data_IF_000227948645
#
_entry.id   IF_000227948645
#
_cell.length_a   1.000
_cell.length_b   1.000
_cell.length_c   1.000
_cell.angle_alpha   90.00
_cell.angle_beta   90.00
_cell.angle_gamma   90.00
#
_symmetry.space_group_name_H-M   'P 1'
#
loop_
_entity.id
_entity.type
_entity.pdbx_description
1 polymer ?
#
# COMPACT_ATOMS: atom_id res chain seq x y z
N UNK A 1 -26.96 7.25 47.03
CA UNK A 1 -26.45 7.50 45.59
C UNK A 1 -28.49 8.33 45.13
N UNK A 2 -28.55 9.85 44.91
CA UNK A 2 -29.76 10.10 44.42
C UNK A 2 -30.17 9.57 43.25
N UNK A 3 -31.29 9.70 42.80
CA UNK A 3 -32.26 9.50 41.31
C UNK A 3 -31.24 10.61 40.46
N UNK A 4 -31.13 11.81 40.64
CA UNK A 4 -30.55 12.87 39.79
C UNK A 4 -29.09 11.96 39.27
N UNK A 5 -27.93 11.71 40.18
CA UNK A 5 -26.84 11.16 40.09
C UNK A 5 -27.04 9.94 39.20
N UNK A 6 -27.79 9.02 39.51
CA UNK A 6 -28.56 7.86 38.64
C UNK A 6 -28.19 8.34 37.24
N UNK A 7 -29.52 9.18 36.95
CA UNK A 7 -29.82 10.05 35.09
C UNK A 7 -28.84 10.57 35.04
N UNK A 8 -27.95 11.40 35.65
CA UNK A 8 -26.13 11.58 35.17
C UNK A 8 -25.62 10.46 34.73
N UNK A 9 -25.22 9.64 35.75
CA UNK A 9 -24.31 8.49 35.04
C UNK A 9 -24.78 7.90 34.11
N UNK A 10 -26.07 7.41 33.52
CA UNK A 10 -26.60 6.80 32.63
C UNK A 10 -26.44 8.00 30.91
N UNK A 11 -26.42 9.16 31.45
CA UNK A 11 -26.40 10.01 30.80
C UNK A 11 -25.25 9.84 29.60
N UNK A 12 -24.09 10.05 30.56
CA UNK A 12 -22.56 9.94 30.53
C UNK A 12 -22.13 8.28 29.84
N UNK A 13 -22.89 7.06 30.14
CA UNK A 13 -22.99 6.46 29.61
C UNK A 13 -23.06 6.04 28.11
N UNK A 14 -24.48 6.73 27.85
CA UNK A 14 -25.18 6.54 26.74
C UNK A 14 -24.07 7.76 25.87
N UNK A 15 -23.75 8.88 25.75
CA UNK A 15 -22.99 9.88 25.14
C UNK A 15 -21.31 8.85 24.69
N UNK A 16 -20.65 8.46 26.28
CA UNK A 16 -19.50 7.49 25.58
C UNK A 16 -19.82 6.31 24.65
N UNK A 17 -21.19 5.33 24.61
CA UNK A 17 -21.45 4.87 23.76
C UNK A 17 -21.65 5.64 21.96
N UNK A 18 -22.33 6.04 22.47
CA UNK A 18 -22.38 7.10 21.10
C UNK A 18 -21.01 7.84 20.05
N UNK A 19 -19.96 7.67 20.99
CA UNK A 19 -19.13 7.99 20.50
C UNK A 19 -17.89 6.94 20.22
N UNK A 20 -17.90 5.77 20.83
CA UNK A 20 -17.34 4.53 20.76
C UNK A 20 -17.92 3.81 18.95
N UNK A 21 -19.69 4.25 18.72
CA UNK A 21 -19.94 3.67 17.82
C UNK A 21 -19.44 4.67 16.24
N UNK A 22 -19.49 5.93 16.83
CA UNK A 22 -18.90 6.45 15.42
C UNK A 22 -17.67 6.48 15.31
N UNK A 23 -16.96 6.28 16.59
CA UNK A 23 -15.58 5.60 16.08
C UNK A 23 -14.82 4.44 15.56
N UNK A 24 -16.11 3.17 15.64
CA UNK A 24 -15.97 2.42 14.95
C UNK A 24 -16.42 2.27 13.74
N UNK A 25 -17.51 2.87 12.89
CA UNK A 25 -17.62 3.55 11.85
C UNK A 25 -16.72 4.57 11.19
N UNK A 26 -16.44 4.78 11.83
CA UNK A 26 -15.36 5.60 11.04
C UNK A 26 -13.64 4.74 10.84
N UNK A 27 -13.18 3.63 11.48
CA UNK A 27 -12.08 3.15 11.18
C UNK A 27 -12.57 1.76 10.44
N UNK A 28 -14.01 1.48 10.79
CA UNK A 28 -14.69 0.64 9.01
C UNK A 28 -14.38 0.82 8.13
N UNK A 29 -14.91 2.03 8.07
CA UNK A 29 -15.05 2.66 6.69
C UNK A 29 -13.28 3.36 6.27
N UNK A 30 -12.45 3.71 7.00
CA UNK A 30 -11.20 3.87 6.81
C UNK A 30 -10.29 2.87 6.26
N UNK A 31 -10.91 1.39 6.94
CA UNK A 31 -10.37 0.07 5.92
C UNK A 31 -10.47 -0.20 5.18
N UNK A 32 -11.86 0.17 4.98
CA UNK A 32 -12.61 -0.83 3.44
C UNK A 32 -12.03 -0.02 2.62
N UNK A 33 -12.99 1.52 2.63
CA UNK A 33 -12.85 2.17 1.45
C UNK A 33 -11.17 2.82 1.23
N UNK A 34 -9.76 2.38 2.00
CA UNK A 34 -8.25 2.84 1.64
C UNK A 34 -7.55 2.30 2.05
N UNK A 35 -7.72 1.42 3.29
CA UNK A 35 -6.61 0.64 3.77
C UNK A 35 -6.47 -0.58 3.05
N UNK A 36 -7.90 -1.53 2.64
CA UNK A 36 -7.39 -2.63 1.93
C UNK A 36 -7.44 -2.16 0.94
N UNK A 37 -8.06 -1.75 -0.51
CA UNK A 37 -7.66 -1.38 -1.84
C UNK A 37 -6.53 -1.13 -2.51
N UNK A 38 -5.76 -0.54 -1.05
CA UNK A 38 -4.51 0.18 -1.34
C UNK A 38 -3.11 -0.77 -0.74
N UNK A 39 -3.42 -1.88 -0.31
CA UNK A 39 -2.75 -3.23 0.62
C UNK A 39 -2.85 -4.12 -0.79
N UNK A 40 -4.31 -4.41 -1.35
CA UNK A 40 -4.62 -5.23 -2.72
C UNK A 40 -3.60 -4.47 -3.78
N UNK A 41 -3.38 -3.15 -4.48
CA UNK A 41 -3.26 -2.42 -5.53
C UNK A 41 -1.51 -2.75 -5.19
N UNK A 42 -0.67 -2.56 -3.85
CA UNK A 42 0.50 -2.79 -3.44
C UNK A 42 0.82 -4.14 -3.75
N UNK A 43 0.04 -5.24 -3.62
CA UNK A 43 0.32 -6.40 -3.53
C UNK A 43 0.25 -7.16 -4.97
N UNK A 44 -0.40 -6.46 -5.82
CA UNK A 44 -0.64 -6.64 -7.61
C UNK A 44 0.73 -5.61 -8.21
N UNK A 45 0.87 -4.42 -7.51
CA UNK A 45 2.43 -3.68 -8.31
C UNK A 45 3.68 -4.88 -7.70
N UNK A 46 3.51 -5.30 -6.79
CA UNK A 46 4.77 -6.40 -6.22
C UNK A 46 4.72 -7.82 -7.33
N UNK A 47 3.08 -8.40 -7.70
CA UNK A 47 3.15 -9.60 -8.28
C UNK A 47 3.84 -8.75 -9.78
N UNK A 48 3.12 -7.82 -10.60
CA UNK A 48 3.68 -7.20 -11.68
C UNK A 48 4.99 -7.15 -11.88
N UNK A 49 6.05 -6.57 -10.90
CA UNK A 49 7.23 -6.47 -10.97
C UNK A 49 7.87 -7.33 -11.01
N UNK A 50 7.64 -8.33 -10.03
CA UNK A 50 8.33 -9.77 -10.13
C UNK A 50 8.25 -10.78 -11.70
N UNK A 51 6.97 -10.65 -11.96
CA UNK A 51 6.72 -11.12 -13.37
C UNK A 51 8.12 -10.31 -14.49
N UNK A 52 7.96 -9.53 -14.47
CA UNK A 52 8.87 -8.48 -15.24
C UNK A 52 9.90 -8.72 -14.93
N UNK A 53 10.88 -8.80 -13.71
CA UNK A 53 12.21 -9.40 -13.61
C UNK A 53 11.88 -10.99 -13.85
N UNK A 54 11.08 -11.99 -14.00
CA UNK A 54 11.61 -12.94 -14.77
C UNK A 54 11.37 -13.50 -15.79
N UNK A 55 10.42 -12.44 -16.34
CA UNK A 55 10.75 -12.09 -17.81
C UNK A 55 12.06 -11.43 -18.42
N UNK A 56 12.39 -10.73 -17.70
CA UNK A 56 13.71 -10.33 -17.93
C UNK A 56 14.53 -10.79 -17.88
N UNK A 57 15.03 -12.18 -16.67
CA UNK A 57 16.12 -12.94 -16.41
C UNK A 57 15.92 -14.34 -17.41
N UNK A 58 14.57 -14.61 -17.54
CA UNK A 58 14.51 -16.05 -18.65
C UNK A 58 15.32 -15.55 -20.04
N UNK A 59 14.50 -13.67 -20.50
CA UNK A 59 15.12 -13.59 -22.06
C UNK A 59 16.14 -13.51 -22.08
N UNK A 60 17.20 -12.72 -21.30
CA UNK A 60 18.80 -13.02 -20.76
C UNK A 60 19.55 -14.11 -21.08
N UNK A 61 18.71 -15.17 -20.56
CA UNK A 61 19.76 -16.84 -20.39
C UNK A 61 19.57 -17.44 -21.57
N UNK A 62 18.41 -17.32 -22.44
CA UNK A 62 18.14 -17.50 -23.70
C UNK A 62 18.49 -17.00 -25.00
N UNK A 63 18.97 -15.95 -24.73
CA UNK A 63 19.50 -14.85 -25.86
C UNK A 63 20.84 -14.31 -25.39
N UNK A 64 21.61 -14.72 -25.78
CA UNK A 64 23.26 -14.27 -26.08
C UNK A 64 23.55 -12.79 -26.11
N UNK A 65 24.44 -11.78 -25.90
CA UNK A 65 24.04 -10.56 -25.34
C UNK A 65 23.62 -10.03 -27.11
N UNK A 66 22.64 -9.07 -27.10
CA UNK A 66 22.13 -8.25 -28.33
C UNK A 66 21.78 -8.36 -29.66
N UNK A 67 21.21 -9.65 -29.88
CA UNK A 67 20.20 -9.75 -31.07
C UNK A 67 19.08 -8.75 -31.54
N UNK A 68 18.07 -9.89 -30.27
CA UNK A 68 16.96 -9.92 -31.27
C UNK A 68 15.81 -9.44 -29.86
N UNK A 69 16.41 -9.23 -28.60
CA UNK A 69 14.95 -8.86 -27.29
C UNK A 69 14.81 -7.61 -27.72
N UNK A 70 13.76 -7.10 -27.95
CA UNK A 70 13.25 -6.01 -28.43
C UNK A 70 13.15 -5.09 -27.29
N UNK A 71 14.29 -4.85 -26.43
CA UNK A 71 14.00 -3.61 -25.23
C UNK A 71 13.01 -2.71 -24.88
N UNK A 72 12.09 -1.97 -25.86
CA UNK A 72 10.91 -1.53 -26.37
C UNK A 72 9.76 -2.51 -25.37
N UNK A 73 9.93 -3.94 -25.56
CA UNK A 73 8.86 -4.62 -24.92
C UNK A 73 8.87 -4.22 -22.89
N UNK A 74 9.91 -4.21 -22.60
CA UNK A 74 10.28 -3.78 -20.90
C UNK A 74 9.66 -2.55 -20.61
N UNK A 75 10.18 -1.49 -21.32
CA UNK A 75 9.65 -0.46 -21.19
C UNK A 75 8.65 0.03 -21.08
N UNK A 76 7.98 -0.54 -21.79
CA UNK A 76 6.49 -0.84 -22.49
C UNK A 76 5.43 -1.59 -21.40
N UNK A 77 5.86 -2.69 -20.76
CA UNK A 77 5.13 -3.15 -19.62
C UNK A 77 5.64 -2.55 -18.68
N UNK A 78 6.86 -1.95 -18.31
CA UNK A 78 6.74 -0.88 -17.14
C UNK A 78 6.06 0.18 -17.00
N UNK A 79 5.22 0.75 -18.22
CA UNK A 79 4.64 1.92 -18.32
C UNK A 79 3.39 1.35 -17.72
N UNK A 80 3.07 0.36 -18.50
CA UNK A 80 1.39 -0.45 -18.25
C UNK A 80 1.56 -0.10 -16.75
N UNK A 81 1.93 -1.29 -16.54
CA UNK A 81 2.55 -1.39 -14.65
C UNK A 81 1.99 -0.35 -14.17
N UNK A 82 2.98 0.45 -14.20
CA UNK A 82 3.28 1.85 -13.35
C UNK A 82 1.92 3.16 -13.80
N UNK A 83 1.62 3.12 -14.80
CA UNK A 83 0.52 3.72 -15.39
C UNK A 83 -0.95 3.02 -14.79
N UNK A 84 -1.31 1.86 -14.61
CA UNK A 84 -2.37 1.20 -13.95
C UNK A 84 -2.03 1.69 -13.04
N UNK A 85 -1.08 1.31 -12.04
CA UNK A 85 -0.93 1.61 -10.63
C UNK A 85 -1.20 3.33 -10.46
N UNK A 86 -1.26 3.88 -11.04
CA UNK A 86 -1.31 5.39 -11.08
C UNK A 86 -2.88 5.72 -11.13
N UNK A 87 -3.41 4.88 -12.36
CA UNK A 87 -4.70 5.52 -12.37
C UNK A 87 -5.55 4.78 -10.96
N UNK A 88 -5.49 3.54 -10.63
CA UNK A 88 -6.24 3.09 -9.41
C UNK A 88 -5.53 3.48 -8.35
N UNK A 89 -4.61 4.64 -8.30
CA UNK A 89 -4.00 5.39 -6.68
C UNK A 89 -5.00 6.54 -7.17
N UNK A 90 -4.90 7.11 -8.15
CA UNK A 90 -6.17 9.01 -8.19
C UNK A 90 -7.69 8.34 -8.12
N UNK A 91 -7.94 6.76 -8.11
CA UNK A 91 -9.44 6.51 -8.59
C UNK A 91 -9.73 6.35 -6.76
N UNK A 92 -8.90 6.21 -6.31
CA UNK A 92 -9.26 5.70 -4.42
C UNK A 92 -8.58 7.24 -3.94
N UNK A 93 -8.58 7.84 -4.53
CA UNK A 93 -8.00 9.55 -3.87
C UNK A 93 -7.17 9.39 -3.14
N UNK A 94 -5.75 8.78 -3.94
CA UNK A 94 -4.44 9.00 -3.40
C UNK A 94 -3.67 9.49 -4.31
N UNK A 95 -3.40 10.69 -4.30
CA UNK A 95 -2.57 11.22 -5.19
C UNK A 95 -0.86 11.23 -5.85
N UNK A 96 -0.66 10.34 -4.80
CA UNK A 96 0.76 9.77 -5.30
C UNK A 96 0.93 7.85 -5.18
N UNK A 97 2.04 7.91 -6.61
CA UNK A 97 2.46 6.23 -6.41
C UNK A 97 3.78 6.30 -5.64
N UNK A 98 3.92 6.30 -4.42
CA UNK A 98 4.96 6.41 -3.55
C UNK A 98 5.02 5.24 -3.23
N UNK A 99 6.93 4.73 -3.84
CA UNK A 99 6.81 3.30 -3.50
C UNK A 99 8.00 3.28 -2.08
N UNK A 100 8.81 4.36 -1.84
CA UNK A 100 9.29 5.06 -0.33
C UNK A 100 8.88 5.74 0.46
N UNK A 101 8.17 5.37 1.63
CA UNK A 101 8.03 6.43 2.92
C UNK A 101 9.20 6.74 3.94
N UNK A 102 9.66 7.63 4.40
CA UNK A 102 10.76 7.66 5.54
C UNK A 102 10.06 8.44 6.65
N UNK A 103 9.16 8.07 8.15
CA UNK A 103 8.72 8.92 8.94
C UNK A 103 9.82 9.59 9.85
N UNK A 104 9.87 10.69 9.49
CA UNK A 104 10.64 11.42 10.52
C UNK A 104 9.88 12.46 11.81
N UNK A 105 9.82 11.73 12.65
CA UNK A 105 8.75 12.04 13.86
C UNK A 105 7.44 13.33 13.64
N UNK A 106 7.38 13.90 12.66
CA UNK A 106 6.51 15.16 12.48
C UNK A 106 6.41 14.81 11.16
N UNK A 107 6.88 14.57 9.95
CA UNK A 107 6.69 14.32 8.87
C UNK A 107 7.01 13.06 7.63
N UNK A 108 6.49 12.91 6.90
CA UNK A 108 6.77 11.53 5.50
C UNK A 108 7.53 12.18 4.64
N UNK A 109 8.26 11.74 4.52
CA UNK A 109 9.95 11.96 3.57
C UNK A 109 9.43 11.15 2.20
N UNK A 110 9.50 11.31 0.96
CA UNK A 110 9.34 10.76 0.31
C UNK A 110 10.27 10.36 -0.59
N UNK A 111 10.81 8.91 -0.30
CA UNK A 111 12.19 8.28 -0.85
C UNK A 111 12.49 8.10 -2.40
N UNK A 112 11.52 7.49 -2.83
CA UNK A 112 10.72 7.41 -4.29
C UNK A 112 9.64 7.05 -4.72
N UNK A 113 9.21 7.60 -6.15
CA UNK A 113 8.06 7.79 -6.40
C UNK A 113 8.08 7.11 -7.88
N UNK A 114 7.14 6.04 -8.32
CA UNK A 114 7.20 5.50 -9.56
C UNK A 114 7.11 6.01 -10.36
N UNK A 115 6.78 6.87 -10.54
CA UNK A 115 7.07 8.05 -12.04
C UNK A 115 9.02 8.15 -11.96
N UNK A 116 9.32 8.11 -10.74
CA UNK A 116 11.27 8.16 -10.70
C UNK A 116 11.87 7.03 -11.09
N UNK A 117 11.11 5.91 -10.43
CA UNK A 117 11.51 4.83 -10.90
C UNK A 117 11.28 4.45 -12.19
N UNK A 118 10.62 4.70 -12.98
CA UNK A 118 9.99 4.86 -14.34
C UNK A 118 11.02 5.46 -15.08
N UNK A 119 11.30 6.43 -15.18
CA UNK A 119 11.90 7.52 -15.72
C UNK A 119 13.67 6.33 -15.34
N UNK A 120 14.24 6.36 -14.65
CA UNK A 120 15.58 5.69 -14.18
C UNK A 120 15.83 4.44 -14.64
N UNK A 121 14.75 3.68 -14.53
CA UNK A 121 14.49 2.13 -15.50
C UNK A 121 14.63 2.72 -16.94
N UNK A 122 13.86 3.22 -17.58
CA UNK A 122 13.56 4.13 -18.69
C UNK A 122 15.13 4.23 -19.53
N UNK A 123 15.64 5.02 -18.56
CA UNK A 123 17.15 5.68 -19.23
C UNK A 123 17.87 4.59 -18.97
N UNK A 124 18.21 3.71 -17.95
CA UNK A 124 18.99 2.40 -18.12
C UNK A 124 18.87 1.54 -18.92
N UNK A 125 17.74 1.16 -19.63
CA UNK A 125 17.09 0.34 -20.85
C UNK A 125 17.96 0.85 -21.71
N UNK A 126 17.84 2.46 -22.36
CA UNK A 126 18.05 3.13 -23.27
C UNK A 126 19.87 3.34 -23.16
N UNK A 127 20.12 3.87 -22.51
CA UNK A 127 21.60 4.46 -22.37
C UNK A 127 23.06 3.43 -22.14
N UNK A 128 22.81 2.68 -21.32
CA UNK A 128 24.14 1.42 -21.17
C UNK A 128 23.79 -0.06 -20.94
N UNK A 129 22.73 -0.61 -21.38
CA UNK A 129 22.77 -2.26 -21.39
C UNK A 129 23.07 -3.07 -20.47
N UNK A 130 22.82 -1.92 -19.60
CA UNK A 130 23.47 -1.82 -17.87
C UNK A 130 22.30 -3.20 -17.48
N UNK A 131 22.13 -4.34 -17.58
CA UNK A 131 21.44 -5.11 -16.80
C UNK A 131 21.91 -5.43 -15.61
N UNK A 132 22.39 -5.35 -15.02
CA UNK A 132 23.13 -5.67 -13.07
C UNK A 132 22.11 -3.96 -12.74
N UNK A 133 22.86 -3.20 -13.49
CA UNK A 133 21.95 -1.40 -13.13
C UNK A 133 20.33 -1.89 -13.14
N UNK A 134 19.72 -2.73 -14.05
CA UNK A 134 18.51 -2.49 -13.94
C UNK A 134 17.59 -3.58 -12.94
N UNK A 135 18.37 -4.44 -12.79
CA UNK A 135 18.25 -5.81 -11.65
C UNK A 135 18.54 -5.62 -10.34
N UNK A 136 19.24 -4.60 -10.29
CA UNK A 136 19.65 -3.89 -8.70
C UNK A 136 18.87 -2.78 -8.53
N UNK A 137 18.28 -2.22 -9.83
CA UNK A 137 16.94 -0.68 -9.62
C UNK A 137 15.37 -1.91 -9.37
N UNK A 138 15.21 -2.75 -9.77
CA UNK A 138 13.97 -3.59 -9.61
C UNK A 138 14.40 -4.12 -8.13
N UNK A 139 15.30 -4.81 -7.76
CA UNK A 139 15.30 -5.10 -6.62
C UNK A 139 14.98 -4.04 -4.94
N UNK A 140 15.89 -2.77 -5.46
CA UNK A 140 15.28 -1.85 -5.16
C UNK A 140 14.17 -1.80 -4.70
N UNK A 141 13.34 -1.35 -5.74
CA UNK A 141 12.00 -1.39 -6.22
C UNK A 141 10.88 -1.97 -4.89
N UNK A 142 11.21 -3.73 -5.30
CA UNK A 142 10.57 -4.14 -4.80
C UNK A 142 10.49 -4.55 -2.82
N UNK A 143 11.42 -4.61 -2.54
CA UNK A 143 12.10 -4.02 -0.90
C UNK A 143 11.31 -3.22 -0.55
N UNK A 144 11.36 -1.88 -1.37
CA UNK A 144 10.73 -0.82 -0.90
C UNK A 144 8.77 -0.92 -1.20
N UNK A 145 8.40 -1.86 -2.01
CA UNK A 145 7.19 -1.88 -2.17
C UNK A 145 6.85 -2.92 -0.96
N UNK A 146 7.38 -3.77 -0.51
CA UNK A 146 7.60 -5.05 0.10
C UNK A 146 7.40 -4.29 2.04
N UNK A 147 8.41 -3.52 2.21
CA UNK A 147 8.41 -2.25 3.31
C UNK A 147 7.13 -1.65 3.51
N UNK A 148 6.47 -0.96 2.25
CA UNK A 148 4.88 -0.74 1.98
C UNK A 148 3.85 -1.19 2.09
N UNK A 149 4.27 -2.68 2.06
CA UNK A 149 3.09 -3.62 2.13
C UNK A 149 2.30 -4.63 3.70
N UNK A 150 4.14 -4.15 4.66
CA UNK A 150 4.43 -4.49 5.39
C UNK A 150 3.54 -3.26 6.80
N UNK A 151 3.90 -2.51 6.39
CA UNK A 151 3.48 -1.10 7.01
C UNK A 151 2.24 -1.06 6.96
N UNK A 152 1.78 -1.18 5.80
CA UNK A 152 -0.01 -1.19 5.43
C UNK A 152 -0.56 -2.41 6.47
N UNK A 153 -0.19 -3.64 6.41
CA UNK A 153 -0.77 -4.96 7.22
C UNK A 153 -0.67 -4.14 8.74
N UNK A 154 0.16 -3.46 9.09
CA UNK A 154 0.77 -2.98 10.30
C UNK A 154 -0.40 -2.23 10.75
N UNK A 155 -0.97 -1.41 10.26
CA UNK A 155 -1.98 -0.21 10.26
C UNK A 155 -3.24 -0.69 10.21
N UNK A 156 -3.30 -1.49 9.37
CA UNK A 156 -4.68 -2.34 9.36
C UNK A 156 -4.71 -3.32 10.70
N UNK A 157 -4.16 -4.02 10.82
CA UNK A 157 -4.28 -4.89 12.36
C UNK A 157 -4.47 -3.76 13.59
N UNK A 158 -3.46 -2.77 13.42
CA UNK A 158 -4.01 -1.86 14.48
C UNK A 158 -5.00 -1.37 14.83
N UNK A 159 -5.91 -0.77 13.40
CA UNK A 159 -7.48 -0.28 13.72
C UNK A 159 -8.14 -1.28 13.93
N UNK A 160 -8.12 -2.42 13.19
CA UNK A 160 -8.49 -3.76 13.87
C UNK A 160 -8.49 -4.00 15.06
N UNK A 161 -7.19 -3.82 15.83
CA UNK A 161 -7.56 -4.10 17.05
C UNK A 161 -8.20 -3.20 17.96
N UNK A 162 -8.45 -1.65 17.71
CA UNK A 162 -9.08 -0.53 18.33
C UNK A 162 -10.82 -1.01 18.07
N UNK A 163 -10.88 -1.76 16.75
CA UNK A 163 -12.05 -1.72 16.81
C UNK A 163 -12.82 -3.10 17.75
N UNK A 164 -12.08 -4.35 17.84
CA UNK A 164 -12.26 -4.90 18.48
C UNK A 164 -12.36 -4.67 20.01
N UNK A 165 -11.26 -3.69 20.77
CA UNK A 165 -11.92 -3.09 22.14
C UNK A 165 -12.97 -2.29 21.98
N UNK A 166 -13.52 -1.60 20.99
CA UNK A 166 -14.63 -0.79 21.05
C UNK A 166 -15.54 -1.67 21.07
N UNK A 167 -15.96 -3.06 19.95
CA UNK A 167 -17.03 -3.91 20.06
C UNK A 167 -16.90 -4.23 21.41
N UNK A 168 -15.80 -4.77 22.20
CA UNK A 168 -15.81 -5.33 23.54
C UNK A 168 -16.61 -4.48 25.02
N UNK A 169 -16.47 -3.03 24.47
CA UNK A 169 -17.00 -2.12 25.26
C UNK A 169 -18.57 -1.77 25.23
N UNK A 170 -18.92 -1.40 23.62
CA UNK A 170 -20.16 -1.83 23.61
C UNK A 170 -20.99 -3.54 23.57
N UNK A 171 -20.33 -3.96 24.39
CA UNK A 171 -21.08 -5.97 24.67
C UNK A 171 -21.38 -5.90 22.99
N UNK A 172 -20.75 -5.61 22.05
CA UNK A 172 -21.56 -6.41 20.66
C UNK A 172 -20.30 -7.86 20.70
N UNK A 173 -20.77 -8.49 21.18
CA UNK A 173 -20.01 -10.11 20.93
C UNK A 173 -20.57 -10.20 19.76
N UNK A 174 -19.35 -10.50 18.66
CA UNK A 174 -19.32 -11.24 17.21
C UNK A 174 -18.74 -12.32 17.41
N UNK A 175 -18.70 -12.99 18.31
CA UNK A 175 -19.05 -14.90 18.52
C UNK A 175 -20.12 -15.24 18.40
N UNK A 176 -21.49 -14.41 18.47
CA UNK A 176 -22.44 -14.79 18.39
C UNK A 176 -23.61 -14.63 16.87
N UNK A 177 -22.64 -14.06 16.01
CA UNK A 177 -23.51 -14.36 14.92
C UNK A 177 -22.96 -15.02 13.92
#
# INVERSE_FOLDING_TARGET
>A
MNLTEQKLTELIEYQKQLVDIGNYNYYQSAIDDFFYPAELLNVKLKSDLQMLKMELIEDFKTVPPFANAPITKYSDRLAEITDYYIGEGKFLGRPYPHIGKKQIKNSTEIITTLESSKNCLTDMIYETHNIDGILNQIDKIDRLITENILYSKSIIKTISKRMTAINGRLNRDLTKI
#
